data_IF_458856527426
#
_entry.id   IF_458856527426
#
_cell.length_a   1.000
_cell.length_b   1.000
_cell.length_c   1.000
_cell.angle_alpha   90.00
_cell.angle_beta   90.00
_cell.angle_gamma   90.00
#
_symmetry.space_group_name_H-M   'P 1'
#
loop_
_entity.id
_entity.type
_entity.pdbx_description
1 polymer ?
#
# COMPACT_ATOMS: atom_id res chain seq x y z
N UNK A 1 -5.47 -16.00 1.95
CA UNK A 1 -6.96 -15.50 1.21
C UNK A 1 -6.28 -13.88 0.39
N UNK A 2 -6.77 -14.33 -1.03
CA UNK A 2 -6.59 -13.25 -2.27
C UNK A 2 -7.61 -12.28 -2.07
N UNK A 3 -7.58 -11.36 -2.88
CA UNK A 3 -8.68 -9.93 -3.06
C UNK A 3 -9.46 -11.04 -4.35
N UNK A 4 -11.11 -11.03 -4.07
CA UNK A 4 -11.98 -11.61 -5.33
C UNK A 4 -12.43 -10.80 -6.00
N UNK A 5 -12.44 -9.33 -5.43
CA UNK A 5 -13.16 -8.18 -6.49
C UNK A 5 -12.31 -7.07 -6.38
N UNK A 6 -11.97 -6.33 -7.21
CA UNK A 6 -11.21 -5.14 -7.42
C UNK A 6 -11.21 -4.23 -8.76
N UNK A 7 -11.86 -2.85 -8.82
CA UNK A 7 -11.46 -2.53 -10.20
C UNK A 7 -10.22 -2.08 -10.49
N UNK A 8 -9.10 -2.36 -9.27
CA UNK A 8 -7.64 -1.49 -9.42
C UNK A 8 -7.02 -2.55 -10.23
N UNK A 9 -6.25 -1.98 -11.83
CA UNK A 9 -5.48 -2.69 -12.33
C UNK A 9 -3.82 -3.26 -11.52
N UNK A 10 -2.90 -2.63 -10.95
CA UNK A 10 -2.05 -2.37 -10.86
C UNK A 10 -2.15 -2.77 -8.81
N UNK A 11 -1.72 -4.24 -9.38
CA UNK A 11 -1.84 -4.98 -7.52
C UNK A 11 -0.52 -5.49 -7.27
N UNK A 12 0.38 -4.92 -6.44
CA UNK A 12 1.40 -5.52 -5.42
C UNK A 12 1.80 -5.94 -4.17
N UNK A 13 1.52 -7.47 -4.19
CA UNK A 13 1.57 -8.20 -2.98
C UNK A 13 2.97 -7.44 -2.35
N UNK A 14 2.94 -7.38 -1.21
CA UNK A 14 3.52 -7.54 -0.14
C UNK A 14 3.86 -7.83 1.16
N UNK A 15 4.93 -6.75 2.01
CA UNK A 15 4.75 -6.87 3.53
C UNK A 15 4.62 -5.13 3.85
N UNK A 16 4.23 -5.13 4.70
CA UNK A 16 4.57 -3.43 5.50
C UNK A 16 5.64 -3.79 5.88
N UNK A 17 6.86 -2.77 5.60
CA UNK A 17 7.76 -2.31 5.66
C UNK A 17 7.71 -1.28 6.88
N UNK A 18 7.25 -0.01 6.94
CA UNK A 18 6.97 0.60 7.59
C UNK A 18 5.83 1.79 8.10
N UNK A 19 5.44 1.80 9.15
CA UNK A 19 4.19 2.81 9.11
C UNK A 19 4.64 4.15 9.92
N UNK A 20 4.39 5.18 9.58
CA UNK A 20 4.64 6.72 10.34
C UNK A 20 3.53 6.68 10.18
N UNK A 21 2.82 7.03 11.87
CA UNK A 21 1.75 7.57 12.14
C UNK A 21 1.42 8.92 12.44
N UNK A 22 0.53 9.54 11.88
CA UNK A 22 0.35 10.46 11.71
C UNK A 22 -1.30 11.28 12.61
N UNK A 23 -1.55 12.45 12.98
CA UNK A 23 -2.88 12.18 13.78
C UNK A 23 -3.85 12.22 12.59
N UNK A 24 -3.83 12.39 11.52
CA UNK A 24 -5.24 12.55 10.90
C UNK A 24 -4.42 11.25 9.30
N UNK A 25 -3.62 11.64 9.11
CA UNK A 25 -3.09 10.36 7.74
C UNK A 25 -1.68 10.17 8.19
N UNK A 26 -1.49 8.46 7.49
CA UNK A 26 -0.36 8.10 7.91
C UNK A 26 0.09 7.40 6.81
N UNK A 27 1.79 7.39 6.89
CA UNK A 27 2.36 6.79 5.85
C UNK A 27 2.90 5.42 6.03
N UNK A 28 2.60 4.51 4.79
CA UNK A 28 2.36 3.42 4.90
C UNK A 28 3.30 2.70 4.10
N UNK A 29 4.84 2.12 4.07
CA UNK A 29 5.49 1.65 3.02
C UNK A 29 5.43 0.01 2.79
N UNK A 30 4.76 -0.67 1.36
CA UNK A 30 4.96 -1.82 1.36
C UNK A 30 6.18 -2.45 0.44
N UNK A 31 7.15 -3.29 1.18
CA UNK A 31 7.89 -3.79 0.42
C UNK A 31 7.40 -5.28 -0.05
N UNK A 32 7.33 -4.73 -1.57
CA UNK A 32 7.05 -5.49 -2.97
C UNK A 32 8.23 -6.90 -2.86
N UNK A 33 8.11 -8.38 -3.56
CA UNK A 33 8.95 -9.51 -3.27
C UNK A 33 9.97 -8.89 -4.89
N UNK A 34 10.00 -8.11 -4.97
CA UNK A 34 10.96 -7.42 -6.24
C UNK A 34 11.81 -6.35 -5.71
N UNK A 35 11.45 -6.16 -4.08
CA UNK A 35 12.55 -5.26 -3.71
C UNK A 35 11.91 -4.06 -4.03
N UNK A 36 11.16 -3.62 -4.50
CA UNK A 36 10.56 -2.11 -4.55
C UNK A 36 9.68 -1.97 -3.10
N UNK A 37 9.99 -0.40 -3.51
CA UNK A 37 8.54 -0.03 -2.16
C UNK A 37 7.55 1.16 -2.40
N UNK A 38 6.79 0.43 -2.12
CA UNK A 38 5.02 1.34 -2.56
C UNK A 38 4.97 1.94 -1.30
N UNK A 39 4.84 3.17 -1.40
CA UNK A 39 4.62 4.20 -0.56
C UNK A 39 2.98 4.35 -0.62
N UNK A 40 2.30 4.56 0.52
CA UNK A 40 1.01 4.59 0.80
C UNK A 40 0.42 5.82 1.69
N UNK A 41 -0.04 7.08 1.38
CA UNK A 41 -0.66 7.65 2.55
C UNK A 41 -2.18 7.44 2.33
N UNK A 42 -2.85 7.20 3.96
CA UNK A 42 -3.67 6.80 3.63
C UNK A 42 -4.50 7.46 5.20
N UNK A 43 -5.32 7.77 5.97
CA UNK A 43 -5.99 8.42 6.59
C UNK A 43 -5.50 6.66 8.28
N UNK A 44 -5.27 7.85 8.67
CA UNK A 44 -5.02 6.66 10.65
C UNK A 44 -6.03 5.77 10.88
N UNK A 45 -7.10 6.45 10.56
CA UNK A 45 -8.18 5.44 10.82
C UNK A 45 -8.14 4.05 10.04
N UNK A 46 -7.63 4.35 8.65
CA UNK A 46 -7.99 3.58 8.19
C UNK A 46 -6.66 2.57 8.50
N UNK A 47 -5.50 2.75 8.60
CA UNK A 47 -4.31 1.83 9.09
C UNK A 47 -5.22 1.25 10.56
N UNK A 48 -5.64 2.01 11.59
CA UNK A 48 -6.19 0.84 12.80
C UNK A 48 -7.32 -0.11 12.27
N UNK A 49 -8.08 0.04 11.84
CA UNK A 49 -9.20 -0.67 10.79
C UNK A 49 -8.85 -1.87 10.14
N UNK A 50 -7.83 -1.93 9.47
CA UNK A 50 -7.35 -2.34 8.73
C UNK A 50 -6.25 -4.03 9.44
N UNK A 51 -5.66 -3.00 10.67
CA UNK A 51 -4.72 -3.52 11.57
C UNK A 51 -3.24 -3.77 10.86
N UNK A 52 -3.01 -2.26 10.16
CA UNK A 52 -1.50 -2.59 9.09
C UNK A 52 -0.24 -2.54 10.17
N UNK A 53 0.49 -3.31 9.80
CA UNK A 53 1.41 -3.27 11.07
C UNK A 53 2.65 -3.59 10.07
N UNK A 54 3.90 -3.49 10.88
CA UNK A 54 5.31 -4.18 10.35
C UNK A 54 5.36 -5.82 10.14
N UNK A 55 5.29 -6.43 8.90
CA UNK A 55 5.30 -7.83 8.69
C UNK A 55 3.93 -8.13 8.54
N UNK A 56 3.09 -7.84 8.01
CA UNK A 56 1.95 -8.11 8.22
C UNK A 56 1.63 -8.10 6.28
N UNK A 57 1.37 -8.92 6.01
CA UNK A 57 1.19 -9.17 4.22
C UNK A 57 0.09 -8.93 3.58
N UNK A 58 0.16 -8.00 2.35
CA UNK A 58 -1.11 -6.87 1.97
C UNK A 58 -0.85 -6.49 0.42
N UNK A 59 -1.60 -6.19 -0.04
CA UNK A 59 -1.98 -5.91 -1.37
C UNK A 59 -1.86 -4.34 -1.39
N UNK A 60 -0.76 -3.73 -1.87
CA UNK A 60 -0.94 -2.69 -2.42
C UNK A 60 -1.89 -2.30 -3.97
N UNK A 61 -2.56 -1.46 -4.13
CA UNK A 61 -3.43 -1.21 -5.24
C UNK A 61 -3.18 0.28 -5.48
N UNK A 62 -3.14 0.17 -6.98
CA UNK A 62 -3.14 1.78 -7.18
C UNK A 62 -4.05 1.58 -9.05
N UNK A 63 -4.85 2.71 -8.53
CA UNK A 63 -5.74 2.71 -9.70
C UNK A 63 -5.15 3.32 -11.41
N UNK A 64 -5.48 3.09 -12.47
CA UNK A 64 -4.20 3.24 -13.65
C UNK A 64 -4.09 4.60 -13.93
N UNK A 65 -5.41 4.77 -13.28
CA UNK A 65 -5.81 6.58 -13.28
C UNK A 65 -4.66 7.75 -12.65
N UNK A 66 -4.09 6.83 -11.56
CA UNK A 66 -3.26 7.43 -10.90
C UNK A 66 -1.56 6.81 -11.28
N UNK A 67 -1.50 6.60 -12.13
CA UNK A 67 0.23 6.18 -12.38
C UNK A 67 0.81 6.90 -13.30
N UNK A 68 1.68 7.35 -12.90
CA UNK A 68 2.50 8.56 -13.80
C UNK A 68 3.67 8.00 -14.80
N UNK A 69 4.00 8.69 -16.07
CA UNK A 69 4.53 8.17 -16.32
C UNK A 69 5.85 8.81 -16.54
N UNK A 70 7.11 8.76 -16.51
CA UNK A 70 8.46 9.84 -16.73
C UNK A 70 9.41 8.99 -17.94
N UNK A 71 9.83 9.79 -18.98
CA UNK A 71 10.68 8.62 -20.26
C UNK A 71 12.23 8.91 -19.39
N UNK A 72 13.35 8.25 -19.78
CA UNK A 72 14.67 8.10 -19.54
C UNK A 72 15.30 9.40 -20.86
#
# INVERSE_FOLDING_TARGET
MGITAVNARNQFRGRIKEVIEGPVVSEVDVETAGGLTVTSVITTRSVKELGLVPGKEVIALVKSTEVSIATL
#
